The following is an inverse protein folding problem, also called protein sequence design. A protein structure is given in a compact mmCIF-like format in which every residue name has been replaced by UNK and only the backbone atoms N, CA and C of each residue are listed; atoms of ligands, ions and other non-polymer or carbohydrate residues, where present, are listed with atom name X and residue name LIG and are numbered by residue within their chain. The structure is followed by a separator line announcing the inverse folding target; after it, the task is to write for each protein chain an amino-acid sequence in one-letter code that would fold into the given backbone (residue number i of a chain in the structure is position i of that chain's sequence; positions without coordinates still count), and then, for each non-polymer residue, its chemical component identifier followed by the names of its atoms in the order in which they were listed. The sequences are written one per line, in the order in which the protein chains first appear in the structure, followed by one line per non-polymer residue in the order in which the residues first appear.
data_IF_675506752865
#
_entry.id   IF_675506752865
#
_cell.length_a   1.000
_cell.length_b   1.000
_cell.length_c   1.000
_cell.angle_alpha   90.00
_cell.angle_beta   90.00
_cell.angle_gamma   90.00
#
_symmetry.space_group_name_H-M   'P 1'
#
loop_
_entity.id
_entity.type
_entity.pdbx_description
1 polymer ?
#
# COMPACT_ATOMS: atom_id res chain seq x y z
N UNK A 1 -64.82 -26.26 34.94
CA UNK A 1 -64.87 -27.02 33.54
C UNK A 1 -64.19 -26.19 32.72
N UNK A 2 -62.86 -25.02 33.46
CA UNK A 2 -62.47 -23.73 32.42
C UNK A 2 -61.25 -23.45 32.14
N UNK A 3 -60.30 -24.55 32.63
CA UNK A 3 -58.82 -24.26 32.76
C UNK A 3 -58.17 -24.28 31.37
N UNK A 4 -58.43 -25.66 30.28
CA UNK A 4 -57.32 -25.51 29.16
C UNK A 4 -57.56 -24.85 28.25
N UNK A 5 -58.31 -24.15 27.62
CA UNK A 5 -58.53 -23.33 26.82
C UNK A 5 -57.59 -21.89 26.77
N UNK A 6 -57.03 -21.36 28.05
CA UNK A 6 -55.76 -20.38 28.65
C UNK A 6 -54.23 -21.18 28.47
N UNK A 7 -54.09 -22.38 28.37
CA UNK A 7 -52.57 -22.96 28.68
C UNK A 7 -52.25 -23.22 27.40
N UNK A 8 -53.34 -23.04 26.21
CA UNK A 8 -52.79 -23.31 24.74
C UNK A 8 -52.58 -21.85 24.52
N UNK A 9 -52.81 -20.60 24.94
CA UNK A 9 -52.65 -19.66 24.61
C UNK A 9 -51.41 -19.04 25.13
N UNK A 10 -51.20 -19.49 26.54
CA UNK A 10 -49.79 -19.41 27.10
C UNK A 10 -48.45 -20.35 26.09
N UNK A 11 -48.95 -21.72 25.90
CA UNK A 11 -47.58 -21.83 25.93
C UNK A 11 -47.58 -21.18 23.78
N UNK A 12 -48.66 -20.64 23.33
CA UNK A 12 -48.09 -20.31 22.17
C UNK A 12 -47.53 -19.04 21.62
N UNK A 13 -47.84 -17.97 23.22
CA UNK A 13 -47.50 -16.69 23.48
C UNK A 13 -45.87 -16.76 23.87
N UNK A 14 -45.54 -18.20 24.56
CA UNK A 14 -44.29 -17.96 25.18
C UNK A 14 -43.46 -18.63 23.51
N UNK A 15 -44.14 -19.57 23.10
CA UNK A 15 -43.44 -19.75 21.90
C UNK A 15 -43.20 -18.91 20.95
N UNK A 16 -43.84 -18.09 20.68
CA UNK A 16 -43.59 -16.68 19.81
C UNK A 16 -42.91 -16.13 20.55
N UNK A 17 -42.84 -15.47 21.90
CA UNK A 17 -41.91 -14.94 22.73
C UNK A 17 -40.37 -15.34 22.26
N UNK A 18 -40.22 -16.39 22.60
CA UNK A 18 -39.29 -17.28 22.71
C UNK A 18 -38.36 -17.19 21.43
N UNK A 19 -39.26 -17.63 20.19
CA UNK A 19 -38.25 -17.56 18.60
C UNK A 19 -38.14 -15.66 19.00
N UNK A 20 -39.13 -15.23 19.04
CA UNK A 20 -38.31 -13.48 18.93
C UNK A 20 -37.54 -13.34 19.74
N UNK A 21 -37.04 -13.47 20.47
CA UNK A 21 -35.90 -13.12 21.79
C UNK A 21 -34.92 -13.91 21.50
N UNK A 22 -34.81 -14.83 20.99
CA UNK A 22 -33.64 -16.14 20.18
C UNK A 22 -33.21 -15.30 19.07
N UNK A 23 -34.08 -14.36 18.02
CA UNK A 23 -33.63 -13.71 16.72
C UNK A 23 -33.30 -12.45 17.06
N UNK A 24 -33.50 -11.98 18.55
CA UNK A 24 -33.03 -11.05 18.63
C UNK A 24 -31.60 -11.00 19.37
N UNK A 25 -31.46 -12.40 19.95
CA UNK A 25 -30.70 -12.30 21.19
C UNK A 25 -28.94 -12.93 19.21
N UNK A 26 -29.44 -13.58 18.71
CA UNK A 26 -28.71 -14.36 17.29
C UNK A 26 -28.28 -12.62 16.41
N UNK A 27 -29.40 -11.54 16.11
CA UNK A 27 -29.04 -10.79 15.39
C UNK A 27 -28.23 -9.61 16.31
N UNK A 28 -28.13 -9.66 17.34
CA UNK A 28 -27.28 -8.52 18.57
C UNK A 28 -25.55 -9.27 18.31
N UNK A 29 -25.93 -10.50 18.52
CA UNK A 29 -24.27 -11.34 18.55
C UNK A 29 -23.68 -11.33 16.80
N UNK A 30 -24.60 -11.09 15.72
CA UNK A 30 -23.52 -10.89 14.69
C UNK A 30 -23.31 -9.08 14.78
N UNK A 31 -24.24 -8.53 15.65
CA UNK A 31 -24.02 -7.00 15.42
C UNK A 31 -22.55 -6.99 15.86
N UNK A 32 -22.57 -7.56 17.47
CA UNK A 32 -20.54 -7.01 18.12
C UNK A 32 -19.59 -7.88 17.25
N UNK A 33 -19.53 -9.44 16.90
CA UNK A 33 -18.94 -9.80 15.95
C UNK A 33 -18.42 -8.87 15.14
N UNK A 34 -19.33 -8.57 13.91
CA UNK A 34 -19.11 -7.43 12.76
C UNK A 34 -18.76 -6.61 13.26
N UNK A 35 -19.01 -5.39 14.79
CA UNK A 35 -18.35 -4.53 14.90
C UNK A 35 -16.75 -4.57 15.86
N UNK A 36 -16.91 -6.17 16.21
CA UNK A 36 -15.21 -6.19 16.70
C UNK A 36 -14.22 -6.36 15.24
N UNK A 37 -14.86 -6.93 14.57
CA UNK A 37 -13.82 -7.51 13.28
C UNK A 37 -13.16 -5.84 12.80
N UNK A 38 -14.24 -4.90 12.74
CA UNK A 38 -14.01 -3.84 11.99
C UNK A 38 -12.89 -2.62 12.51
N UNK A 39 -13.26 -2.69 14.28
CA UNK A 39 -12.65 -2.34 14.54
C UNK A 39 -10.64 -2.78 15.13
N UNK A 40 -10.77 -4.41 14.71
CA UNK A 40 -9.72 -4.68 14.63
C UNK A 40 -8.92 -4.47 13.00
N UNK A 41 -9.78 -4.48 12.15
CA UNK A 41 -9.29 -3.56 10.92
C UNK A 41 -8.58 -2.64 10.61
N UNK A 42 -9.95 -1.82 11.48
CA UNK A 42 -8.72 -0.20 11.59
C UNK A 42 -7.42 0.04 12.48
N UNK A 43 -7.47 -1.06 13.61
CA UNK A 43 -6.62 -0.71 14.75
C UNK A 43 -5.59 -1.45 13.76
N UNK A 44 -5.66 -2.74 13.11
CA UNK A 44 -4.20 -2.67 12.43
C UNK A 44 -3.64 -1.97 11.00
N UNK A 45 -5.08 -1.35 10.11
CA UNK A 45 -4.44 -0.15 9.09
C UNK A 45 -3.81 1.11 10.15
N UNK A 46 -3.76 1.17 10.98
CA UNK A 46 -3.73 2.52 11.94
C UNK A 46 -2.68 2.13 12.16
N UNK A 47 -2.37 1.00 12.71
CA UNK A 47 -1.06 0.71 13.39
C UNK A 47 -0.09 0.55 12.40
N UNK A 48 -0.35 -0.70 11.03
CA UNK A 48 0.87 -0.59 9.91
C UNK A 48 0.99 0.93 9.32
N UNK A 49 -0.08 1.57 9.43
CA UNK A 49 0.17 3.28 8.87
C UNK A 49 1.21 3.77 9.66
N UNK A 50 0.40 4.02 11.08
CA UNK A 50 1.84 5.14 11.83
C UNK A 50 3.43 4.67 12.13
N UNK A 51 3.24 3.03 11.99
CA UNK A 51 4.48 2.40 11.54
C UNK A 51 5.61 2.91 10.44
N UNK A 52 4.59 2.45 9.51
CA UNK A 52 5.32 3.22 8.33
C UNK A 52 5.59 5.12 8.15
N UNK A 53 4.85 5.24 8.42
CA UNK A 53 4.95 7.00 8.11
C UNK A 53 5.92 7.23 9.30
N UNK A 54 6.28 6.71 10.57
CA UNK A 54 7.50 6.53 11.35
C UNK A 54 8.82 6.81 10.77
N UNK A 55 8.63 5.67 10.01
CA UNK A 55 10.06 5.44 9.04
C UNK A 55 9.99 5.71 7.93
N UNK A 56 9.15 6.68 7.39
CA UNK A 56 8.70 7.82 5.86
C UNK A 56 9.56 8.97 6.64
N UNK A 57 8.85 9.30 7.56
CA UNK A 57 9.48 10.66 8.40
C UNK A 57 10.59 10.51 8.63
N UNK A 58 11.12 9.60 9.59
CA UNK A 58 12.93 9.33 9.48
C UNK A 58 13.56 9.70 7.97
N UNK A 59 13.41 9.08 7.26
CA UNK A 59 13.67 8.91 5.55
C UNK A 59 13.74 10.43 4.84
N UNK A 60 12.85 11.49 5.72
CA UNK A 60 12.56 12.37 4.93
C UNK A 60 13.51 13.86 5.43
N UNK A 61 13.57 13.16 6.93
CA UNK A 61 14.49 13.89 7.86
C UNK A 61 15.88 13.68 7.48
N UNK A 62 16.58 12.79 6.71
CA UNK A 62 17.83 12.15 6.14
C UNK A 62 17.65 12.60 4.46
N UNK A 63 16.47 13.74 3.78
CA UNK A 63 16.54 14.00 2.49
C UNK A 63 15.78 13.14 1.51
N UNK A 64 16.18 11.99 2.09
CA UNK A 64 14.87 11.17 1.46
C UNK A 64 13.65 11.03 1.13
N UNK A 65 13.16 11.35 -0.27
CA UNK A 65 12.12 11.88 0.02
C UNK A 65 11.39 10.83 -1.39
N UNK A 66 10.85 9.42 -0.74
CA UNK A 66 10.53 8.46 -1.27
C UNK A 66 9.12 8.91 -2.22
N UNK A 67 8.53 7.65 -2.62
CA UNK A 67 7.15 8.37 -3.89
C UNK A 67 6.08 7.57 -2.32
N UNK A 68 4.85 8.04 -3.18
CA UNK A 68 4.03 8.10 -2.37
C UNK A 68 3.08 6.79 -1.64
N UNK A 69 2.79 6.65 -0.76
CA UNK A 69 2.23 5.37 -0.33
C UNK A 69 1.74 4.65 -0.71
N UNK A 70 1.45 3.14 -1.38
CA UNK A 70 0.80 2.21 -1.74
C UNK A 70 0.68 1.05 -0.78
N UNK A 71 -0.25 1.01 -0.34
CA UNK A 71 -0.14 -0.20 0.81
C UNK A 71 -0.41 -1.92 0.36
N UNK A 72 -0.78 -2.02 -1.18
CA UNK A 72 -0.89 -3.25 -0.91
C UNK A 72 0.25 -3.63 -2.16
N UNK A 73 0.56 -2.78 -3.21
CA UNK A 73 1.37 -3.47 -4.01
C UNK A 73 2.94 -2.70 -3.98
N UNK A 74 2.90 -1.46 -3.07
CA UNK A 74 4.21 -0.97 -3.16
C UNK A 74 4.27 -0.12 -4.48
N UNK A 75 5.71 0.08 -4.21
CA UNK A 75 6.58 0.51 -5.73
C UNK A 75 6.53 -0.34 -7.46
N UNK A 76 5.86 -1.37 -6.67
CA UNK A 76 6.58 -2.92 -7.57
C UNK A 76 5.39 -2.55 -8.95
N UNK A 77 4.25 -1.58 -9.56
CA UNK A 77 3.92 -1.07 -10.73
C UNK A 77 4.92 -0.18 -11.36
N UNK A 78 5.44 0.89 -10.90
CA UNK A 78 6.16 1.85 -10.72
C UNK A 78 7.75 0.91 -11.74
N UNK A 79 8.13 0.14 -10.79
CA UNK A 79 9.45 -0.83 -10.84
C UNK A 79 9.24 -1.17 -12.34
N UNK A 80 7.82 -2.05 -12.36
CA UNK A 80 7.83 -3.00 -13.59
C UNK A 80 7.82 -2.22 -14.89
N UNK A 81 6.64 -0.88 -14.66
CA UNK A 81 7.21 0.18 -15.79
C UNK A 81 8.09 0.66 -15.96
N UNK A 82 9.28 1.34 -15.02
CA UNK A 82 10.77 1.46 -15.60
C UNK A 82 11.29 0.29 -16.06
N UNK A 83 11.17 -1.05 -15.64
CA UNK A 83 12.57 -1.40 -16.13
C UNK A 83 11.74 -2.08 -17.71
N UNK A 84 10.26 -2.28 -17.90
CA UNK A 84 9.95 -2.25 -19.57
C UNK A 84 10.54 -0.95 -20.42
N UNK A 85 10.70 0.21 -19.70
CA UNK A 85 10.90 1.47 -20.49
C UNK A 85 12.40 1.03 -20.80
N UNK A 86 13.62 0.59 -19.68
CA UNK A 86 14.58 0.11 -19.89
C UNK A 86 15.17 -0.65 -20.74
N UNK A 87 14.15 -1.61 -20.73
CA UNK A 87 14.48 -2.75 -21.99
C UNK A 87 14.64 -2.39 -23.01
N UNK A 88 13.46 -1.86 -23.58
CA UNK A 88 12.87 -1.13 -24.89
C UNK A 88 13.98 -0.63 -25.23
N UNK A 89 14.51 0.56 -24.40
CA UNK A 89 15.95 1.58 -24.44
C UNK A 89 17.09 0.96 -25.14
N UNK A 90 17.15 -0.14 -24.18
CA UNK A 90 18.42 -0.88 -24.47
C UNK A 90 18.17 -1.49 -26.22
N UNK A 91 16.87 -1.91 -26.12
CA UNK A 91 17.25 -3.34 -27.33
C UNK A 91 16.96 -1.98 -28.82
N UNK A 92 17.12 -0.68 -28.93
CA UNK A 92 16.98 -0.05 -29.83
C UNK A 92 18.64 0.54 -30.07
N UNK A 93 19.01 1.13 -28.55
CA UNK A 93 20.31 1.29 -28.89
C UNK A 93 21.52 0.14 -29.23
N UNK A 94 21.31 -1.15 -29.26
CA UNK A 94 21.73 -2.03 -30.24
C UNK A 94 21.62 -2.13 -31.25
N UNK A 95 21.03 -1.87 -32.06
CA UNK A 95 20.66 -2.04 -33.50
C UNK A 95 21.46 -0.38 -33.69
N UNK A 96 22.05 0.12 -33.28
CA UNK A 96 22.42 1.99 -33.83
C UNK A 96 23.93 1.35 -33.38
N UNK A 97 24.85 0.46 -32.92
CA UNK A 97 25.99 0.73 -32.56
C UNK A 97 26.67 -0.34 -33.17
N UNK A 98 26.76 -0.01 -34.67
CA UNK A 98 28.16 -1.11 -35.36
C UNK A 98 28.91 0.41 -35.49
N UNK A 99 29.46 0.61 -34.50
CA UNK A 99 31.07 1.30 -34.67
C UNK A 99 32.13 1.17 -33.99
N UNK A 100 33.28 0.27 -34.21
CA UNK A 100 34.22 -0.32 -33.13
C UNK A 100 34.76 0.51 -32.47
N UNK A 101 34.84 2.19 -32.54
CA UNK A 101 35.78 2.78 -31.81
C UNK A 101 35.20 3.37 -30.57
N UNK A 102 34.16 3.11 -30.31
CA UNK A 102 33.32 3.34 -29.38
C UNK A 102 33.12 2.43 -28.10
N UNK A 103 33.49 1.00 -28.56
CA UNK A 103 34.01 -0.11 -27.49
C UNK A 103 34.68 -0.05 -26.53
N UNK A 104 35.71 0.83 -26.78
CA UNK A 104 37.11 1.02 -25.91
C UNK A 104 36.55 2.51 -24.36
N UNK A 105 36.20 2.75 -25.29
CA UNK A 105 35.36 4.11 -24.28
C UNK A 105 34.24 3.54 -23.23
N UNK A 106 33.50 2.46 -24.12
CA UNK A 106 32.48 1.59 -22.88
C UNK A 106 33.12 1.08 -21.67
N UNK A 107 33.98 0.24 -22.64
CA UNK A 107 35.15 -0.41 -20.89
C UNK A 107 35.53 0.39 -20.24
N UNK A 108 35.79 1.40 -20.35
CA UNK A 108 36.58 2.30 -19.39
C UNK A 108 35.36 3.00 -18.51
N UNK A 109 34.29 2.83 -18.57
CA UNK A 109 33.08 3.55 -18.27
C UNK A 109 32.68 1.83 -17.24
N UNK A 110 33.63 1.11 -17.17
CA UNK A 110 33.22 -0.61 -16.10
C UNK A 110 33.06 -0.37 -14.69
N UNK A 111 32.73 0.88 -13.83
CA UNK A 111 32.66 1.13 -12.48
C UNK A 111 31.54 1.42 -12.22
N UNK A 112 30.40 1.37 -12.96
CA UNK A 112 28.77 1.68 -12.97
C UNK A 112 27.90 0.74 -13.49
N UNK A 113 28.21 -0.40 -12.86
CA UNK A 113 26.80 -1.69 -13.52
C UNK A 113 25.34 -1.27 -13.07
N UNK A 114 25.47 -0.61 -11.93
CA UNK A 114 24.41 -0.37 -11.44
C UNK A 114 23.28 0.06 -12.33
N UNK A 115 23.10 0.99 -13.65
CA UNK A 115 22.57 1.10 -14.19
C UNK A 115 21.70 0.10 -15.31
N UNK A 116 22.18 -0.75 -15.67
CA UNK A 116 22.74 -2.63 -16.11
C UNK A 116 21.58 -3.52 -15.23
N UNK A 117 21.85 -3.19 -14.16
CA UNK A 117 21.11 -4.48 -13.02
C UNK A 117 20.24 -3.81 -12.65
N UNK A 118 20.00 -2.32 -12.11
CA UNK A 118 18.89 -2.01 -11.56
C UNK A 118 18.76 -0.49 -12.53
N UNK A 119 18.13 -0.39 -13.28
CA UNK A 119 17.92 0.65 -13.85
C UNK A 119 16.78 1.19 -13.34
N UNK A 120 15.64 1.09 -12.86
CA UNK A 120 14.60 1.69 -11.69
C UNK A 120 15.51 2.37 -11.02
N UNK A 121 16.43 1.99 -10.16
CA UNK A 121 17.14 2.46 -8.49
C UNK A 121 17.71 3.76 -9.08
N UNK A 122 18.18 3.91 -10.56
CA UNK A 122 19.13 4.70 -11.20
C UNK A 122 17.86 6.02 -11.37
N UNK A 123 16.93 5.65 -11.66
CA UNK A 123 16.14 6.64 -12.10
C UNK A 123 14.99 7.03 -10.48
N UNK A 124 14.97 6.37 -10.16
CA UNK A 124 14.50 6.36 -8.72
C UNK A 124 15.15 7.67 -7.66
N UNK A 125 16.28 7.28 -8.11
CA UNK A 125 17.24 8.10 -7.28
C UNK A 125 17.13 9.12 -7.42
N UNK A 126 17.39 9.55 -9.22
CA UNK A 126 17.62 11.04 -9.82
C UNK A 126 15.90 11.99 -9.21
N UNK A 127 15.09 10.97 -9.37
CA UNK A 127 13.84 11.60 -9.19
C UNK A 127 13.19 12.26 -7.23
N UNK A 128 13.83 10.81 -6.58
CA UNK A 128 13.30 11.52 -5.41
C UNK A 128 14.69 12.00 -4.06
N UNK A 129 15.83 11.32 -4.46
CA UNK A 129 16.90 11.65 -4.17
C UNK A 129 17.54 13.23 -4.14
N UNK A 130 17.88 13.89 -5.70
CA UNK A 130 18.21 14.61 -6.00
C UNK A 130 17.20 15.69 -6.20
N UNK A 131 16.24 15.99 -6.50
CA UNK A 131 14.99 16.33 -6.35
C UNK A 131 14.56 17.48 -5.10
N UNK A 132 15.10 15.65 -3.91
CA UNK A 132 14.21 16.17 -2.70
C UNK A 132 15.00 17.20 -1.89
N UNK A 133 16.75 16.85 -2.20
CA UNK A 133 17.89 17.92 -1.51
C UNK A 133 18.01 19.16 -2.31
N UNK A 134 17.05 19.49 -3.18
CA UNK A 134 17.75 20.92 -3.97
C UNK A 134 16.95 21.62 -3.37
N UNK A 135 15.13 21.28 -2.95
CA UNK A 135 13.97 22.01 -2.90
C UNK A 135 13.51 22.29 -1.06
N UNK A 136 14.44 21.65 -0.15
CA UNK A 136 13.60 21.88 1.08
C UNK A 136 13.74 23.22 1.88
N UNK A 137 14.64 24.70 1.19
CA UNK A 137 14.57 25.49 1.53
C UNK A 137 13.77 26.68 1.31
N UNK A 138 13.30 26.35 -0.52
CA UNK A 138 12.66 27.60 -1.37
C UNK A 138 11.32 27.63 -1.24
N UNK A 139 10.18 27.28 0.21
CA UNK A 139 9.41 27.40 0.47
C UNK A 139 8.71 28.50 1.93
N UNK A 140 9.70 28.48 2.40
CA UNK A 140 9.68 29.27 3.53
C UNK A 140 9.65 30.72 3.46
N UNK A 141 10.26 31.51 2.49
CA UNK A 141 10.04 32.99 2.32
C UNK A 141 9.88 33.13 0.77
N UNK A 142 8.53 33.36 0.82
CA UNK A 142 8.00 34.81 -0.53
C UNK A 142 7.39 35.53 0.42
N UNK A 143 7.63 37.33 0.41
CA UNK A 143 6.62 37.89 1.18
C UNK A 143 5.24 38.02 0.98
#
# INVERSE_FOLDING_TARGET
MGDNHNEHLYHFYDWVSNNVLSVKVISTCLALIGAVVVWSMLHLYNTVWFKSERVRRKLWMQGIKGPSPSLLYGNLPEMQKIQLKALRTATTTAELTTDPDNIINAEIVAHDYTPSLFPYFVQWRKEYVIYGTLYPHDLVHSP
#
